data_IF_575011246651
#
_entry.id   IF_575011246651
#
_cell.length_a   1.000
_cell.length_b   1.000
_cell.length_c   1.000
_cell.angle_alpha   90.00
_cell.angle_beta   90.00
_cell.angle_gamma   90.00
#
_symmetry.space_group_name_H-M   'P 1'
#
loop_
_entity.id
_entity.type
_entity.pdbx_description
1 polymer ?
#
# COMPACT_ATOMS: atom_id res chain seq x y z
N UNK A 1 -25.20 -53.11 -6.39
CA UNK A 1 -23.94 -52.25 -5.94
C UNK A 1 -23.88 -51.55 -7.79
N UNK A 2 -24.62 -50.67 -7.82
CA UNK A 2 -24.33 -48.95 -8.56
C UNK A 2 -24.10 -48.10 -8.14
N UNK A 3 -25.04 -48.08 -6.59
CA UNK A 3 -25.36 -46.94 -6.25
C UNK A 3 -24.21 -46.15 -5.58
N UNK A 4 -23.31 -46.82 -5.05
CA UNK A 4 -21.73 -46.33 -4.73
C UNK A 4 -21.01 -45.84 -5.30
N UNK A 5 -21.25 -45.98 -6.70
CA UNK A 5 -20.12 -44.90 -7.71
C UNK A 5 -20.36 -43.68 -7.96
N UNK A 6 -21.88 -43.71 -7.91
CA UNK A 6 -22.53 -42.44 -8.00
C UNK A 6 -21.99 -41.15 -7.46
N UNK A 7 -21.87 -41.26 -5.92
CA UNK A 7 -21.18 -40.47 -4.99
C UNK A 7 -20.04 -39.76 -4.91
N UNK A 8 -18.90 -40.91 -4.92
CA UNK A 8 -17.27 -40.56 -5.17
C UNK A 8 -17.16 -39.66 -6.54
N UNK A 9 -17.94 -39.85 -7.65
CA UNK A 9 -18.05 -38.87 -8.54
C UNK A 9 -17.95 -37.27 -8.42
N UNK A 10 -19.24 -37.10 -7.99
CA UNK A 10 -19.60 -35.20 -7.95
C UNK A 10 -18.83 -34.89 -6.57
N UNK A 11 -18.71 -36.00 -5.16
CA UNK A 11 -17.40 -35.19 -4.64
C UNK A 11 -15.75 -34.74 -5.34
N UNK A 12 -15.44 -35.36 -5.82
CA UNK A 12 -14.19 -35.19 -6.63
C UNK A 12 -14.47 -34.12 -7.58
N UNK A 13 -15.77 -33.77 -8.35
CA UNK A 13 -15.65 -32.60 -9.19
C UNK A 13 -16.15 -31.29 -8.56
N UNK A 14 -16.90 -31.53 -7.73
CA UNK A 14 -16.79 -30.00 -6.52
C UNK A 14 -15.49 -29.91 -6.16
N UNK A 15 -14.66 -30.33 -5.64
CA UNK A 15 -13.30 -30.62 -4.84
C UNK A 15 -12.30 -29.82 -6.02
N UNK A 16 -12.35 -30.64 -7.23
CA UNK A 16 -11.42 -29.70 -8.41
C UNK A 16 -12.37 -28.79 -8.75
N UNK A 17 -13.37 -28.16 -8.86
CA UNK A 17 -14.36 -27.07 -9.27
C UNK A 17 -13.87 -25.68 -8.26
N UNK A 18 -13.46 -26.41 -7.10
CA UNK A 18 -13.43 -25.48 -6.29
C UNK A 18 -11.45 -24.79 -6.13
N UNK A 19 -11.03 -25.86 -6.44
CA UNK A 19 -9.44 -26.28 -6.61
C UNK A 19 -9.01 -25.34 -7.82
N UNK A 20 -9.45 -25.39 -8.81
CA UNK A 20 -9.85 -24.38 -10.35
C UNK A 20 -9.78 -23.01 -10.23
N UNK A 21 -11.00 -22.79 -9.58
CA UNK A 21 -11.58 -21.38 -8.82
C UNK A 21 -10.47 -20.55 -8.37
N UNK A 22 -9.84 -21.42 -6.99
CA UNK A 22 -8.80 -21.02 -6.07
C UNK A 22 -7.64 -20.70 -7.15
N UNK A 23 -7.34 -21.43 -8.24
CA UNK A 23 -6.31 -21.27 -9.04
C UNK A 23 -6.53 -19.97 -9.88
N UNK A 24 -7.63 -19.73 -10.30
CA UNK A 24 -7.75 -18.46 -11.08
C UNK A 24 -7.99 -17.44 -10.17
N UNK A 25 -8.43 -17.50 -9.13
CA UNK A 25 -8.51 -16.56 -8.21
C UNK A 25 -6.95 -15.83 -7.69
N UNK A 26 -6.15 -17.08 -7.34
CA UNK A 26 -4.84 -16.24 -7.00
C UNK A 26 -4.24 -16.01 -8.31
N UNK A 27 -4.20 -16.45 -9.28
CA UNK A 27 -3.64 -16.12 -10.66
C UNK A 27 -4.02 -14.49 -10.97
N UNK A 28 -5.61 -14.48 -10.80
CA UNK A 28 -6.06 -13.06 -11.25
C UNK A 28 -5.28 -12.06 -9.80
N UNK A 29 -5.09 -12.30 -8.44
CA UNK A 29 -4.54 -11.76 -7.91
C UNK A 29 -3.06 -11.17 -7.78
N UNK A 30 -2.08 -12.07 -8.88
CA UNK A 30 -0.86 -12.42 -8.81
C UNK A 30 -0.85 -11.05 -10.11
N UNK A 31 -1.80 -11.27 -11.09
CA UNK A 31 -1.80 -10.61 -12.14
C UNK A 31 -2.25 -8.86 -11.93
N UNK A 32 -3.04 -9.05 -10.99
CA UNK A 32 -3.47 -7.13 -10.21
C UNK A 32 -2.17 -7.08 -10.02
N UNK A 33 -1.26 -7.07 -8.79
CA UNK A 33 -0.04 -6.97 -8.13
C UNK A 33 0.92 -6.80 -9.44
N UNK A 34 0.93 -7.54 -10.34
CA UNK A 34 1.76 -7.14 -11.17
C UNK A 34 1.34 -6.03 -11.98
N UNK A 35 -0.08 -5.84 -12.44
CA UNK A 35 -0.40 -4.83 -13.48
C UNK A 35 -0.22 -3.60 -12.51
N UNK A 36 -0.06 -3.80 -10.96
CA UNK A 36 0.04 -2.29 -10.25
C UNK A 36 1.19 -2.13 -10.16
N UNK A 37 2.35 -3.10 -10.33
CA UNK A 37 3.46 -2.82 -10.06
C UNK A 37 3.74 -2.23 -11.69
N UNK A 38 3.73 -2.68 -12.66
CA UNK A 38 4.19 -2.24 -14.09
C UNK A 38 3.89 -0.47 -13.89
N UNK A 39 2.28 -0.67 -13.62
CA UNK A 39 1.75 1.06 -13.60
C UNK A 39 2.58 1.70 -12.47
N UNK A 40 2.76 1.47 -11.40
CA UNK A 40 3.71 2.07 -10.79
C UNK A 40 4.77 2.79 -11.37
N UNK A 41 5.71 1.40 -11.58
CA UNK A 41 7.40 1.52 -12.51
C UNK A 41 7.27 2.51 -13.52
N UNK A 42 6.24 2.73 -14.46
CA UNK A 42 6.06 3.16 -15.63
C UNK A 42 5.90 4.69 -15.15
N UNK A 43 4.99 4.71 -14.25
CA UNK A 43 5.25 6.11 -13.79
C UNK A 43 5.92 7.03 -13.27
N UNK A 44 6.61 5.69 -12.29
CA UNK A 44 7.92 6.70 -11.64
C UNK A 44 8.86 6.53 -12.51
N UNK A 45 9.14 5.97 -13.71
CA UNK A 45 10.56 5.57 -14.54
C UNK A 45 9.80 7.24 -15.59
N UNK A 46 9.00 7.68 -15.75
CA UNK A 46 8.42 8.35 -17.19
C UNK A 46 8.33 10.13 -16.09
N UNK A 47 8.03 9.80 -14.78
CA UNK A 47 8.23 10.70 -13.90
C UNK A 47 10.17 11.33 -13.73
N UNK A 48 11.04 10.80 -14.63
CA UNK A 48 12.07 10.89 -14.48
C UNK A 48 12.72 11.56 -15.74
N UNK A 49 11.63 11.02 -17.49
CA UNK A 49 12.49 10.93 -18.38
C UNK A 49 11.40 11.76 -19.30
N UNK A 50 10.01 11.87 -19.08
CA UNK A 50 9.13 12.59 -19.60
C UNK A 50 9.27 14.39 -19.46
N UNK A 51 9.58 14.70 -18.04
CA UNK A 51 9.61 15.94 -17.52
C UNK A 51 10.32 17.39 -18.87
N UNK A 52 11.42 16.04 -19.52
CA UNK A 52 12.60 16.75 -20.74
C UNK A 52 12.08 17.44 -21.69
N UNK A 53 10.58 16.28 -22.46
CA UNK A 53 10.54 16.59 -23.80
C UNK A 53 9.09 16.81 -24.20
N UNK A 54 7.72 15.83 -23.72
CA UNK A 54 6.53 16.55 -23.74
C UNK A 54 5.50 16.03 -23.03
N UNK A 55 5.09 16.86 -22.49
CA UNK A 55 4.51 17.14 -21.29
C UNK A 55 2.84 16.08 -21.14
N UNK A 56 2.92 14.35 -21.53
CA UNK A 56 1.98 13.97 -21.71
C UNK A 56 1.20 13.68 -21.00
N UNK A 57 1.80 13.15 -19.24
CA UNK A 57 1.30 12.74 -17.82
C UNK A 57 0.45 13.80 -17.36
N UNK A 58 -0.34 14.47 -16.92
CA UNK A 58 -0.92 15.48 -16.43
C UNK A 58 -1.02 14.83 -14.34
N UNK A 59 -0.76 15.50 -14.07
CA UNK A 59 -0.62 15.46 -12.81
C UNK A 59 -1.46 14.81 -11.66
N UNK A 60 -3.07 15.16 -12.18
CA UNK A 60 -4.23 14.39 -12.06
C UNK A 60 -4.17 13.11 -12.14
N UNK A 61 -3.92 12.90 -13.54
CA UNK A 61 -3.92 11.20 -14.12
C UNK A 61 -2.88 10.39 -13.22
N UNK A 62 -1.82 10.55 -13.05
CA UNK A 62 -1.10 9.80 -12.21
C UNK A 62 -1.17 9.86 -10.38
N UNK A 63 -1.56 11.17 -10.20
CA UNK A 63 -2.49 10.96 -8.68
C UNK A 63 -3.79 9.90 -8.83
N UNK A 64 -4.73 10.05 -9.58
CA UNK A 64 -5.31 9.30 -9.65
C UNK A 64 -5.17 7.03 -9.79
N UNK A 65 -4.42 7.23 -10.83
CA UNK A 65 -3.67 6.12 -11.22
C UNK A 65 -3.01 5.23 -9.42
N UNK A 66 -2.38 6.00 -8.73
CA UNK A 66 -1.90 5.86 -7.53
C UNK A 66 -3.06 5.93 -6.39
N UNK A 67 -3.96 6.21 -6.64
CA UNK A 67 -5.21 6.27 -6.04
C UNK A 67 -5.98 4.61 -6.25
N UNK A 68 -6.30 4.35 -7.13
CA UNK A 68 -7.13 3.45 -7.63
C UNK A 68 -5.84 2.02 -7.20
N UNK A 69 -4.51 1.92 -7.40
CA UNK A 69 -3.76 1.06 -6.90
C UNK A 69 -4.16 1.21 -5.10
N UNK A 70 -3.91 2.06 -4.58
CA UNK A 70 -4.72 1.79 -3.02
C UNK A 70 -5.24 1.67 -2.78
N UNK A 71 -6.69 1.17 -3.88
CA UNK A 71 -8.11 0.69 -3.46
C UNK A 71 -7.60 -0.32 -4.01
N UNK A 72 -6.94 -1.32 -4.52
CA UNK A 72 -6.85 -2.77 -4.65
C UNK A 72 -5.67 -3.22 -4.09
N UNK A 73 -4.61 -2.58 -3.29
CA UNK A 73 -3.05 -2.94 -2.56
C UNK A 73 -3.27 -1.76 -1.76
N UNK A 74 -3.22 -1.75 -0.09
CA UNK A 74 -2.88 -0.85 1.02
C UNK A 74 -1.56 -1.20 1.32
N UNK A 75 -0.92 -1.86 0.32
CA UNK A 75 0.75 -1.73 1.08
C UNK A 75 1.22 -0.54 1.21
N UNK A 76 2.25 -0.74 2.02
CA UNK A 76 2.99 0.50 2.25
C UNK A 76 4.05 1.02 1.16
N UNK A 77 4.43 0.39 0.13
CA UNK A 77 4.92 0.98 -0.96
C UNK A 77 3.61 1.15 -1.91
N UNK A 78 2.39 1.18 -1.73
CA UNK A 78 1.38 1.98 -2.62
C UNK A 78 1.75 3.23 -1.68
N UNK A 79 1.45 3.25 -0.56
CA UNK A 79 1.69 4.49 0.21
C UNK A 79 2.79 5.11 0.12
N UNK A 80 3.92 4.56 -0.29
CA UNK A 80 4.98 5.60 -0.61
C UNK A 80 4.87 6.54 -1.73
N UNK A 81 4.29 5.42 -2.70
CA UNK A 81 4.61 5.73 -4.25
C UNK A 81 3.45 6.86 -4.09
N UNK A 82 2.17 7.41 -3.42
CA UNK A 82 1.69 8.32 -4.06
C UNK A 82 2.02 9.43 -2.70
N UNK A 83 2.96 8.67 -1.80
CA UNK A 83 3.79 10.23 -0.47
C UNK A 83 4.98 11.31 -1.80
N UNK A 84 5.48 10.24 -2.69
CA UNK A 84 6.20 10.60 -3.21
C UNK A 84 6.08 11.41 -4.35
N UNK A 85 5.04 10.85 -5.12
CA UNK A 85 4.40 12.08 -6.08
C UNK A 85 3.86 13.27 -5.19
N UNK A 86 2.90 13.27 -4.13
CA UNK A 86 2.85 14.76 -3.58
C UNK A 86 3.67 15.02 -3.08
N UNK A 87 5.10 14.87 -2.91
CA UNK A 87 6.42 15.36 -2.26
C UNK A 87 7.07 16.04 -3.36
N UNK A 88 6.88 15.43 -4.46
CA UNK A 88 7.36 16.10 -5.76
C UNK A 88 7.02 17.28 -6.57
N UNK A 89 5.93 16.99 -6.17
CA UNK A 89 4.54 17.90 -6.45
C UNK A 89 3.87 19.41 -5.84
N UNK A 90 5.27 19.29 -4.53
CA UNK A 90 5.00 20.23 -3.57
C UNK A 90 3.38 20.27 -2.86
N UNK A 91 2.71 18.93 -3.17
CA UNK A 91 1.51 19.27 -2.58
C UNK A 91 1.60 18.73 -0.51
N UNK A 92 1.82 19.58 -0.41
CA UNK A 92 2.21 19.57 1.16
C UNK A 92 0.78 19.14 2.48
N UNK A 93 -0.08 19.73 1.84
CA UNK A 93 -1.42 19.23 2.68
C UNK A 93 -2.17 17.62 1.97
N UNK A 94 -2.29 17.03 0.97
CA UNK A 94 -2.36 16.02 0.10
C UNK A 94 -1.34 15.10 0.91
N UNK A 95 -0.21 15.38 1.04
CA UNK A 95 1.14 14.93 1.59
C UNK A 95 0.77 13.94 2.99
N UNK A 96 0.09 15.37 3.78
CA UNK A 96 0.02 14.96 5.19
C UNK A 96 -0.84 14.33 5.57
N UNK A 97 -2.26 14.66 4.71
CA UNK A 97 -3.50 13.74 4.87
C UNK A 97 -3.35 11.93 4.74
N UNK A 98 -2.71 11.76 3.39
CA UNK A 98 -2.35 10.53 2.97
C UNK A 98 -1.24 9.82 4.32
N UNK A 99 -0.38 10.41 4.56
CA UNK A 99 0.58 10.20 5.63
C UNK A 99 -0.21 9.81 6.62
N UNK A 100 -1.03 10.47 6.88
CA UNK A 100 -1.87 10.03 8.65
C UNK A 100 -2.70 8.60 8.00
N UNK A 101 -3.37 8.94 7.02
CA UNK A 101 -4.10 8.05 6.11
C UNK A 101 -3.04 6.48 5.96
N UNK A 102 -2.13 6.29 5.87
CA UNK A 102 -1.22 5.51 5.49
C UNK A 102 -0.77 5.14 7.04
N UNK A 103 -0.68 5.47 7.91
CA UNK A 103 -0.26 4.84 9.33
C UNK A 103 -1.78 4.78 9.86
N UNK A 104 -2.93 5.19 9.97
CA UNK A 104 -4.10 4.59 10.16
C UNK A 104 -3.97 3.15 9.76
N UNK A 105 -3.85 2.89 8.65
CA UNK A 105 -4.15 1.49 7.59
C UNK A 105 -3.05 0.80 7.90
N UNK A 106 -2.03 1.04 8.42
CA UNK A 106 -0.85 0.49 8.55
C UNK A 106 -0.14 0.89 9.94
N UNK A 107 -0.83 0.33 10.95
CA UNK A 107 0.29 1.00 12.18
C UNK A 107 1.42 0.65 12.44
N UNK A 108 1.58 -0.76 11.93
CA UNK A 108 3.11 -1.36 12.56
C UNK A 108 4.14 -1.32 11.23
N UNK A 109 4.27 -0.42 10.30
CA UNK A 109 5.00 0.70 9.49
C UNK A 109 5.85 1.32 10.20
N UNK A 110 6.72 0.82 10.57
CA UNK A 110 8.14 2.03 11.45
C UNK A 110 8.17 3.07 9.96
N UNK A 111 8.14 2.79 9.02
CA UNK A 111 8.94 3.81 7.97
C UNK A 111 7.39 4.59 7.53
N UNK A 112 6.44 4.26 7.73
CA UNK A 112 5.18 5.32 7.61
C UNK A 112 5.43 6.31 9.21
N UNK A 113 5.22 5.74 10.34
CA UNK A 113 5.16 6.13 11.70
C UNK A 113 6.26 7.02 11.74
N UNK A 114 7.46 6.97 11.42
CA UNK A 114 8.67 7.88 11.54
C UNK A 114 8.67 9.27 10.59
N UNK A 115 7.95 9.22 9.63
CA UNK A 115 7.41 9.88 8.29
C UNK A 115 6.80 10.98 8.77
N UNK A 116 5.56 9.91 9.74
CA UNK A 116 4.63 11.06 10.19
C UNK A 116 4.83 11.64 11.84
N UNK A 117 5.92 11.02 12.32
CA UNK A 117 6.49 11.36 13.51
C UNK A 117 7.73 12.67 12.91
N UNK A 118 7.99 12.50 12.41
CA UNK A 118 9.28 13.25 11.69
C UNK A 118 8.51 14.91 11.12
N UNK A 119 7.22 14.40 10.50
CA UNK A 119 6.56 15.93 10.26
C UNK A 119 5.69 17.07 11.52
N UNK A 120 5.32 15.78 12.39
CA UNK A 120 5.12 16.79 13.80
C UNK A 120 6.29 17.47 14.52
N UNK A 121 7.74 16.73 14.54
CA UNK A 121 8.76 17.59 15.07
C UNK A 121 8.87 18.39 14.69
N UNK A 122 9.15 18.56 12.63
CA UNK A 122 9.40 19.72 11.82
C UNK A 122 7.99 20.38 11.90
N UNK A 123 7.28 20.31 12.73
CA UNK A 123 5.85 21.34 12.57
C UNK A 123 5.90 21.99 13.99
N UNK A 124 6.50 21.76 14.90
CA UNK A 124 7.04 22.00 16.26
C UNK A 124 5.61 21.33 17.58
N UNK A 125 4.60 20.26 16.51
CA UNK A 125 3.73 19.49 17.28
C UNK A 125 4.27 18.61 18.08
N UNK A 126 4.62 18.61 19.30
CA UNK A 126 5.21 17.86 20.30
C UNK A 126 4.23 16.92 20.23
N UNK A 127 3.29 17.32 21.08
CA UNK A 127 1.79 16.40 22.03
C UNK A 127 1.45 15.59 20.69
N UNK A 128 1.38 16.14 19.51
CA UNK A 128 0.84 14.87 18.44
C UNK A 128 1.74 13.99 18.03
N UNK A 129 3.13 14.43 18.44
CA UNK A 129 4.22 13.39 18.30
C UNK A 129 4.26 12.36 19.43
N UNK A 130 3.93 12.68 20.67
CA UNK A 130 3.66 11.94 21.91
C UNK A 130 3.05 10.80 21.72
N UNK A 131 1.61 11.42 21.37
CA UNK A 131 0.19 10.83 20.69
C UNK A 131 0.73 9.66 20.26
N UNK A 132 1.29 10.07 19.24
CA UNK A 132 1.70 8.99 17.49
C UNK A 132 2.22 7.73 18.77
N UNK A 133 3.38 8.08 19.57
CA UNK A 133 4.69 6.91 19.89
C UNK A 133 3.87 6.42 21.37
N UNK A 134 2.88 7.00 21.90
CA UNK A 134 2.14 6.29 22.94
C UNK A 134 1.36 5.11 22.31
N UNK A 135 0.66 5.73 21.10
CA UNK A 135 -0.68 4.88 20.97
C UNK A 135 -0.11 3.87 19.66
N UNK A 136 1.21 3.33 19.97
CA UNK A 136 1.92 2.49 19.41
C UNK A 136 1.82 1.42 20.31
N UNK A 137 0.93 0.13 19.86
CA UNK A 137 1.31 -0.86 20.64
C UNK A 137 2.33 -1.78 20.82
N UNK A 138 2.49 -2.32 22.25
CA UNK A 138 3.95 -2.84 22.85
C UNK A 138 4.44 -4.29 22.08
N UNK A 139 4.04 -4.94 20.92
CA UNK A 139 4.35 -5.63 20.03
C UNK A 139 5.49 -4.91 19.07
N UNK A 140 5.67 -3.63 18.68
CA UNK A 140 6.13 -2.72 17.98
C UNK A 140 7.24 -2.89 18.45
N UNK A 141 7.73 -2.70 20.02
CA UNK A 141 8.68 -2.87 20.55
C UNK A 141 10.29 -3.17 20.16
N UNK A 142 10.78 -4.50 19.16
CA UNK A 142 11.71 -4.87 19.13
C UNK A 142 12.45 -4.10 18.15
N UNK A 143 12.12 -2.92 17.41
CA UNK A 143 12.63 -1.69 16.38
C UNK A 143 13.12 -0.88 17.07
N UNK A 144 14.50 -0.81 16.94
CA UNK A 144 15.12 0.21 17.25
C UNK A 144 14.77 1.60 16.95
N UNK A 145 14.66 2.04 15.79
CA UNK A 145 14.24 2.90 15.61
C UNK A 145 12.80 4.11 16.42
N UNK A 146 11.65 2.41 16.76
CA UNK A 146 10.57 3.44 17.09
C UNK A 146 11.20 3.39 18.67
N UNK A 147 11.64 3.04 18.90
CA UNK A 147 12.51 2.95 20.43
C UNK A 147 12.98 4.00 20.90
N UNK A 148 14.08 4.63 19.78
CA UNK A 148 14.72 6.01 20.06
C UNK A 148 13.76 7.11 19.74
N UNK A 149 12.64 6.73 19.26
CA UNK A 149 11.77 8.06 19.37
C UNK A 149 10.73 8.07 20.22
N UNK A 150 10.23 6.45 21.15
CA UNK A 150 10.14 6.75 22.27
C UNK A 150 11.15 7.12 23.56
N UNK A 151 12.26 7.02 23.52
CA UNK A 151 13.25 7.99 24.50
C UNK A 151 13.71 9.57 24.05
#
# INVERSE_FOLDING_TARGET
MAEEREMFGDKNLTEYKIHDNLKHQIISLKMRKIISLILALVFALNSSFVFAREGIVQPKETEDAYKEALKIDKSEENYLNLLQFYRKDRQGRKYYWTLKKAVKNLPDSVVLVEKLFLRYLKKKNLDKAAELIEGLGENIEEDDKLNYMKG
#
